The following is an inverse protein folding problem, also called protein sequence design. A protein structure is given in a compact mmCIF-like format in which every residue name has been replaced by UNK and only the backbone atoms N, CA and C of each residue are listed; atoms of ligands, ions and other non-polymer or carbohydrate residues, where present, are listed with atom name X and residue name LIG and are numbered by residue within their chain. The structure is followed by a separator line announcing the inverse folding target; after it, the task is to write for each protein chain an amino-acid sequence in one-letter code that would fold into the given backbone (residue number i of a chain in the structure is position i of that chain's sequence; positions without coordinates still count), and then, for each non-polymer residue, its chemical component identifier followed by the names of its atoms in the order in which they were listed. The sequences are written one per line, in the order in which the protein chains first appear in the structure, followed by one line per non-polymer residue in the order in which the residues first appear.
data_IF_087428841170
#
_entry.id   IF_087428841170
#
_cell.length_a   1.000
_cell.length_b   1.000
_cell.length_c   1.000
_cell.angle_alpha   90.00
_cell.angle_beta   90.00
_cell.angle_gamma   90.00
#
_symmetry.space_group_name_H-M   'P 1'
#
loop_
_entity.id
_entity.type
_entity.pdbx_description
1 polymer ?
#
# COMPACT_ATOMS: atom_id res chain seq x y z
N UNK A 1 2.58 12.68 10.60
CA UNK A 1 2.26 13.23 8.80
C UNK A 1 2.94 11.83 8.31
N UNK A 2 1.50 11.70 7.53
CA UNK A 2 1.36 10.44 6.44
C UNK A 2 2.54 10.83 5.48
N UNK A 3 3.11 9.00 5.41
CA UNK A 3 4.49 9.02 4.86
C UNK A 3 3.86 8.54 3.51
N UNK A 4 4.61 8.87 2.45
CA UNK A 4 4.15 8.37 1.32
C UNK A 4 5.44 7.92 0.12
N UNK A 5 5.56 7.00 0.21
CA UNK A 5 6.29 6.35 -0.66
C UNK A 5 5.54 5.80 -2.25
N UNK A 6 6.67 5.94 -3.34
CA UNK A 6 6.07 5.66 -4.41
C UNK A 6 6.58 4.01 -4.34
N UNK A 7 5.44 3.19 -4.87
CA UNK A 7 5.64 1.39 -5.32
C UNK A 7 5.91 1.16 -6.48
N UNK A 8 6.82 1.13 -6.72
CA UNK A 8 7.21 0.63 -8.77
C UNK A 8 7.00 -1.03 -8.52
N UNK A 9 5.31 -1.53 -9.32
CA UNK A 9 4.77 -2.28 -9.36
C UNK A 9 4.37 -2.46 -10.94
N UNK A 10 4.25 -3.28 -11.32
CA UNK A 10 3.64 -4.08 -12.89
C UNK A 10 1.81 -3.73 -12.99
N UNK A 11 1.29 -4.01 -11.99
CA UNK A 11 -0.57 -4.19 -11.88
C UNK A 11 -0.96 -4.14 -10.52
N UNK A 12 -1.98 -3.54 -10.42
CA UNK A 12 -2.66 -3.85 -8.49
C UNK A 12 -2.29 -5.01 -7.91
N UNK A 13 -2.04 -6.16 -8.08
CA UNK A 13 -2.17 -7.62 -7.69
C UNK A 13 -0.50 -7.38 -6.97
N UNK A 14 0.51 -7.27 -7.80
CA UNK A 14 1.68 -6.68 -7.47
C UNK A 14 2.45 -5.71 -6.06
N UNK A 15 1.36 -4.58 -6.68
CA UNK A 15 1.41 -3.46 -5.55
C UNK A 15 0.51 -3.43 -4.48
N UNK A 16 -0.21 -4.53 -4.35
CA UNK A 16 -0.77 -5.17 -3.16
C UNK A 16 -0.30 -6.23 -2.38
N UNK A 17 0.61 -6.95 -3.09
CA UNK A 17 1.59 -7.77 -2.35
C UNK A 17 2.92 -7.17 -2.05
N UNK A 18 3.18 -5.91 -2.67
CA UNK A 18 4.53 -4.61 -2.25
C UNK A 18 3.70 -4.17 -0.61
N UNK A 19 2.65 -3.93 -0.78
CA UNK A 19 1.65 -2.90 -0.06
C UNK A 19 1.39 -3.57 1.47
N UNK A 20 0.98 -4.82 1.43
CA UNK A 20 0.90 -5.92 2.54
C UNK A 20 2.09 -6.46 3.33
N UNK A 21 3.20 -6.30 2.75
CA UNK A 21 4.40 -6.21 3.42
C UNK A 21 4.75 -4.79 4.08
N UNK A 22 4.24 -3.59 3.99
CA UNK A 22 4.70 -2.67 4.56
C UNK A 22 3.68 -2.60 6.11
N UNK A 23 2.32 -3.21 5.76
CA UNK A 23 1.44 -3.15 6.34
C UNK A 23 1.77 -3.91 7.70
N UNK A 24 3.37 -3.97 8.26
CA UNK A 24 3.99 -5.15 9.33
C UNK A 24 3.35 -4.32 10.49
N UNK A 25 3.52 -2.92 10.90
CA UNK A 25 3.84 -2.24 12.12
C UNK A 25 2.57 -0.88 11.67
N UNK A 26 1.92 -0.49 10.54
CA UNK A 26 1.26 0.83 10.42
C UNK A 26 0.14 0.24 9.29
N UNK A 27 -0.70 0.82 8.98
CA UNK A 27 -1.63 1.23 8.24
C UNK A 27 -1.29 1.25 7.01
N UNK A 28 -1.50 1.17 5.85
CA UNK A 28 -1.18 1.50 4.23
C UNK A 28 -2.98 1.54 3.49
N UNK A 29 -2.36 2.67 3.01
CA UNK A 29 -3.51 3.12 2.23
C UNK A 29 -2.87 3.26 0.72
N UNK A 30 -3.10 1.78 -0.29
CA UNK A 30 -2.52 2.05 -1.51
C UNK A 30 -3.67 2.66 -2.67
N UNK A 31 -2.80 3.74 -2.71
CA UNK A 31 -3.84 4.37 -4.39
C UNK A 31 -2.63 4.24 -5.36
N UNK A 32 -3.03 4.30 -6.93
CA UNK A 32 -2.67 4.66 -7.93
C UNK A 32 -2.61 5.59 -8.17
N UNK A 33 -2.04 6.91 -7.58
CA UNK A 33 -1.93 8.47 -7.96
C UNK A 33 -3.52 9.28 -8.01
N UNK A 34 -4.96 8.71 -8.70
CA UNK A 34 -5.77 9.27 -7.91
C UNK A 34 -7.06 8.70 -7.63
N UNK A 35 -6.88 6.49 -8.14
CA UNK A 35 -8.28 5.89 -7.44
C UNK A 35 -7.14 5.21 -6.20
N UNK A 36 -8.28 4.90 -5.01
CA UNK A 36 -8.22 4.30 -4.08
C UNK A 36 -8.33 2.95 -4.39
N UNK A 37 -7.43 2.18 -3.97
CA UNK A 37 -7.14 0.81 -4.29
C UNK A 37 -7.59 -0.10 -3.03
N UNK A 38 -7.16 -0.25 -2.31
CA UNK A 38 -7.36 -0.78 -0.95
C UNK A 38 -6.60 -0.25 0.64
N UNK A 39 -7.01 -0.01 1.89
CA UNK A 39 -6.81 0.15 3.35
C UNK A 39 -6.47 -1.32 3.50
N UNK A 40 -5.21 -1.39 4.17
CA UNK A 40 -4.76 -2.79 4.57
C UNK A 40 -4.59 -2.42 6.36
N UNK A 41 -5.29 -3.15 6.75
CA UNK A 41 -5.10 -2.52 8.47
C UNK A 41 -3.48 -3.55 8.75
N UNK A 42 -3.00 -2.87 10.04
CA UNK A 42 -1.31 -3.50 10.32
C UNK A 42 -1.94 -5.30 10.99
N UNK A 43 -1.02 -5.70 10.56
CA UNK A 43 -1.10 -7.36 10.92
C UNK A 43 -0.12 -7.44 12.30
N UNK A 44 0.13 -6.52 12.86
CA UNK A 44 1.60 -6.78 14.08
C UNK A 44 0.59 -6.32 15.36
#
# INVERSE_FOLDING_TARGET
MLDTIKLNAADDAAALSLARVMAEKHAVELWDGLRFIEHIEPTG
#
